data_IF_286795375667
#
_entry.id   IF_286795375667
#
_cell.length_a   1.000
_cell.length_b   1.000
_cell.length_c   1.000
_cell.angle_alpha   90.00
_cell.angle_beta   90.00
_cell.angle_gamma   90.00
#
_symmetry.space_group_name_H-M   'P 1'
#
loop_
_entity.id
_entity.type
_entity.pdbx_description
1 polymer ?
#
# COMPACT_ATOMS: atom_id res chain seq x y z
N UNK A 1 3.17 -0.64 -22.07
CA UNK A 1 3.44 -0.80 -20.42
C UNK A 1 4.62 0.20 -20.52
N UNK A 2 4.31 1.05 -19.77
CA UNK A 2 5.66 1.46 -19.81
C UNK A 2 6.70 0.93 -18.45
N UNK A 3 8.10 0.60 -19.01
CA UNK A 3 9.09 -0.20 -18.65
C UNK A 3 9.19 0.61 -17.50
N UNK A 4 9.19 0.04 -16.31
CA UNK A 4 9.52 0.29 -14.94
C UNK A 4 11.13 -0.56 -14.43
N UNK A 5 11.76 0.19 -14.65
CA UNK A 5 13.35 -0.11 -14.10
C UNK A 5 13.27 -0.42 -12.40
N UNK A 6 13.07 -1.85 -12.11
CA UNK A 6 13.42 -1.84 -10.75
C UNK A 6 14.56 -2.35 -10.21
N UNK A 7 15.90 -1.88 -11.00
CA UNK A 7 17.21 -1.03 -10.23
C UNK A 7 17.29 0.12 -10.23
N UNK A 8 15.93 1.12 -10.93
CA UNK A 8 16.45 2.77 -10.96
C UNK A 8 16.77 3.33 -9.67
N UNK A 9 17.78 3.68 -9.47
CA UNK A 9 18.58 4.65 -8.40
C UNK A 9 18.37 6.08 -8.91
N UNK A 10 17.89 7.13 -7.94
CA UNK A 10 17.89 8.25 -7.99
C UNK A 10 19.43 8.66 -7.97
N UNK A 11 19.37 9.79 -9.43
CA UNK A 11 20.81 11.00 -9.48
C UNK A 11 20.64 11.85 -8.32
N UNK A 12 19.62 12.79 -7.80
CA UNK A 12 19.84 12.93 -6.85
C UNK A 12 18.10 12.94 -6.07
N UNK A 13 18.75 13.37 -4.45
CA UNK A 13 16.71 13.58 -3.82
C UNK A 13 17.41 14.86 -2.47
N UNK A 14 16.25 15.87 -2.77
CA UNK A 14 16.23 17.03 -1.52
C UNK A 14 15.19 17.59 -1.42
N UNK A 15 15.34 17.68 0.01
CA UNK A 15 13.81 17.97 0.76
C UNK A 15 13.76 19.48 0.39
N UNK A 16 12.46 19.83 0.11
CA UNK A 16 12.50 21.34 -0.27
C UNK A 16 11.47 21.59 1.21
N UNK A 17 12.27 22.24 1.84
CA UNK A 17 11.53 22.95 3.17
C UNK A 17 10.69 23.68 2.57
N UNK A 18 10.39 24.74 1.75
CA UNK A 18 9.59 25.76 1.82
C UNK A 18 8.16 25.24 1.09
N UNK A 19 8.05 23.90 0.33
CA UNK A 19 6.56 23.19 -0.18
C UNK A 19 6.68 22.14 0.73
N UNK A 20 7.51 21.73 1.58
CA UNK A 20 7.18 20.62 2.95
C UNK A 20 7.50 19.36 1.90
N UNK A 21 7.99 18.90 0.70
CA UNK A 21 8.05 17.91 -0.73
C UNK A 21 9.63 17.70 -0.30
N UNK A 22 9.40 16.30 -0.92
CA UNK A 22 10.66 15.34 -1.43
C UNK A 22 11.16 15.39 -2.71
N UNK A 23 11.50 15.86 -3.13
CA UNK A 23 11.92 16.19 -5.00
C UNK A 23 12.89 15.22 -5.43
N UNK A 24 12.74 14.19 -6.10
CA UNK A 24 13.82 13.04 -7.15
C UNK A 24 13.87 13.19 -8.05
N UNK A 25 15.25 13.49 -8.81
CA UNK A 25 15.83 13.35 -10.03
C UNK A 25 16.00 11.91 -10.67
N UNK A 26 15.48 11.60 -10.90
CA UNK A 26 15.68 10.18 -12.20
C UNK A 26 16.38 10.25 -12.80
N UNK A 27 17.17 9.55 -13.71
CA UNK A 27 17.81 9.01 -14.80
C UNK A 27 17.26 9.30 -16.23
N UNK A 28 17.46 9.83 -16.95
CA UNK A 28 16.45 10.61 -18.02
C UNK A 28 15.87 11.88 -18.12
N UNK A 29 16.55 12.61 -16.99
CA UNK A 29 16.04 13.71 -16.48
C UNK A 29 14.31 14.02 -16.00
N UNK A 30 13.88 13.05 -15.19
CA UNK A 30 12.70 12.75 -14.63
C UNK A 30 12.59 12.93 -13.28
N UNK A 31 11.55 14.40 -13.22
CA UNK A 31 11.61 14.94 -11.75
C UNK A 31 10.27 14.00 -11.25
N UNK A 32 10.01 14.39 -10.29
CA UNK A 32 8.85 13.79 -9.00
C UNK A 32 9.06 14.38 -7.87
N UNK A 33 8.07 15.14 -7.48
CA UNK A 33 8.07 15.78 -6.05
C UNK A 33 7.06 14.74 -5.03
N UNK A 34 7.20 14.53 -3.90
CA UNK A 34 6.04 14.12 -2.94
C UNK A 34 6.50 14.72 -1.79
N UNK A 35 4.53 15.16 -1.46
CA UNK A 35 4.38 15.67 -0.25
C UNK A 35 4.63 15.17 1.15
N UNK A 36 5.60 15.49 2.30
CA UNK A 36 5.79 14.89 3.31
C UNK A 36 4.29 14.25 4.15
N UNK A 37 3.41 14.86 3.76
CA UNK A 37 1.98 14.32 4.19
C UNK A 37 1.72 13.18 3.91
N UNK A 38 1.47 13.02 2.24
CA UNK A 38 1.94 12.00 1.62
C UNK A 38 2.44 10.51 2.17
N UNK A 39 3.95 11.21 2.18
CA UNK A 39 4.84 10.44 2.58
C UNK A 39 4.59 9.72 4.47
N UNK A 40 4.18 10.47 4.90
CA UNK A 40 4.04 9.83 6.48
C UNK A 40 2.93 8.71 6.28
N UNK A 41 1.65 9.48 5.71
CA UNK A 41 0.63 8.40 5.48
C UNK A 41 1.13 7.07 4.74
N UNK A 42 1.87 6.88 4.49
CA UNK A 42 2.49 5.88 3.87
C UNK A 42 4.03 5.09 4.05
N UNK A 43 4.32 5.37 5.17
CA UNK A 43 5.43 4.95 5.94
C UNK A 43 5.43 3.09 6.16
N UNK A 44 5.98 3.01 5.50
CA UNK A 44 5.79 1.77 5.59
C UNK A 44 6.75 0.82 6.95
N UNK A 45 7.30 1.61 7.62
CA UNK A 45 7.87 1.39 9.19
C UNK A 45 6.76 1.56 10.06
N UNK A 46 5.64 1.76 9.74
CA UNK A 46 4.47 2.79 10.57
C UNK A 46 3.51 1.39 11.12
N UNK A 47 3.61 0.92 12.39
CA UNK A 47 2.17 -0.32 12.77
C UNK A 47 1.36 0.26 11.90
N UNK A 48 1.12 1.55 12.70
CA UNK A 48 -0.56 2.27 12.12
C UNK A 48 -0.84 2.17 10.98
N UNK A 49 -0.04 2.61 10.00
CA UNK A 49 -0.04 2.50 8.73
C UNK A 49 -0.47 1.25 8.16
N UNK A 50 0.78 0.45 8.64
CA UNK A 50 0.36 -1.23 8.26
C UNK A 50 -0.98 -2.12 8.33
N UNK A 51 -1.36 -1.13 9.76
CA UNK A 51 -2.56 -1.98 10.32
C UNK A 51 -3.97 -1.63 9.71
N UNK A 52 -3.66 -0.12 9.22
CA UNK A 52 -4.71 0.82 8.38
C UNK A 52 -4.60 -0.03 6.90
N UNK A 53 -3.45 -0.51 5.87
CA UNK A 53 -3.45 -1.18 4.96
C UNK A 53 -3.75 -2.39 5.20
N UNK A 54 -3.87 -3.03 6.06
CA UNK A 54 -4.53 -4.53 6.11
C UNK A 54 -5.97 -4.52 6.47
N UNK A 55 -6.38 -3.36 7.02
CA UNK A 55 -8.06 -3.40 7.29
C UNK A 55 -8.52 -2.90 5.83
N UNK A 56 -7.89 -1.97 5.00
CA UNK A 56 -8.38 -2.08 3.70
C UNK A 56 -8.66 -3.33 2.86
N UNK A 57 -7.63 -3.55 2.69
CA UNK A 57 -6.76 -4.75 1.59
C UNK A 57 -7.17 -5.97 1.88
N UNK A 58 -7.46 -6.32 3.26
CA UNK A 58 -7.40 -7.74 4.22
C UNK A 58 -9.36 -7.13 5.08
N UNK A 59 -10.16 -7.13 4.25
CA UNK A 59 -11.34 -7.17 5.11
C UNK A 59 -10.85 -8.66 6.25
N UNK A 60 -11.52 -8.06 7.67
CA UNK A 60 -11.65 -9.60 8.24
C UNK A 60 -12.51 -10.12 7.41
N UNK A 61 -12.11 -11.75 7.06
CA UNK A 61 -12.95 -12.82 6.46
C UNK A 61 -14.07 -13.06 7.73
N UNK A 62 -15.52 -13.24 7.47
CA UNK A 62 -15.92 -13.81 7.94
C UNK A 62 -15.83 -15.35 8.75
N UNK A 63 -14.92 -15.91 9.21
CA UNK A 63 -14.63 -17.33 9.81
C UNK A 63 -16.24 -17.92 10.02
N UNK A 64 -15.70 -19.00 9.61
CA UNK A 64 -17.17 -19.86 10.24
C UNK A 64 -17.11 -21.51 11.34
N UNK A 65 -18.11 -21.35 12.28
CA UNK A 65 -17.95 -22.51 13.39
C UNK A 65 -18.79 -23.61 12.78
N UNK A 66 -18.75 -24.58 13.31
CA UNK A 66 -18.55 -25.93 13.38
C UNK A 66 -20.12 -26.02 12.81
N UNK A 67 -21.24 -25.10 13.82
CA UNK A 67 -22.75 -24.77 13.34
C UNK A 67 -23.03 -23.90 12.14
N UNK A 68 -22.27 -23.14 11.74
CA UNK A 68 -22.67 -22.14 10.65
C UNK A 68 -22.37 -23.12 9.49
N UNK A 69 -21.45 -24.18 9.51
CA UNK A 69 -20.88 -25.20 8.56
C UNK A 69 -22.20 -26.36 8.46
N UNK A 70 -22.81 -26.75 9.40
CA UNK A 70 -23.40 -27.78 10.00
C UNK A 70 -24.77 -27.47 8.65
N UNK A 71 -25.33 -26.07 9.28
CA UNK A 71 -26.53 -25.41 9.07
C UNK A 71 -26.32 -25.07 7.26
N UNK A 72 -25.27 -25.14 6.69
CA UNK A 72 -24.92 -24.80 5.32
C UNK A 72 -25.30 -26.10 4.43
N UNK A 73 -24.42 -26.79 5.18
CA UNK A 73 -25.16 -28.48 4.27
C UNK A 73 -26.50 -28.60 4.27
N UNK A 74 -27.10 -28.05 3.55
CA UNK A 74 -28.26 -28.83 2.88
C UNK A 74 -27.95 -29.69 2.04
N UNK A 75 -28.32 -31.02 2.43
CA UNK A 75 -27.97 -31.98 1.79
C UNK A 75 -28.66 -32.06 0.58
N UNK A 76 -28.11 -31.80 -0.57
CA UNK A 76 -29.24 -32.37 -2.15
C UNK A 76 -29.39 -33.49 -2.20
N UNK A 77 -30.92 -33.71 -1.45
CA UNK A 77 -31.80 -35.15 -1.34
C UNK A 77 -33.00 -35.03 -1.74
N UNK A 78 -33.24 -34.98 -2.80
CA UNK A 78 -34.72 -35.42 -3.11
C UNK A 78 -34.43 -36.48 -4.65
#
# INVERSE_FOLDING_TARGET
MRDFDVHIIPESSKYDKKNNELKILWPGNVESSYPASWLKSRNFSSKDVKSFRQNIYLSPGKVWNKQEIEQRLQRFGH
#
